data_IF_360875608836
#
_entry.id   IF_360875608836
#
_cell.length_a   1.000
_cell.length_b   1.000
_cell.length_c   1.000
_cell.angle_alpha   90.00
_cell.angle_beta   90.00
_cell.angle_gamma   90.00
#
_symmetry.space_group_name_H-M   'P 1'
#
loop_
_entity.id
_entity.type
_entity.pdbx_description
1 polymer ?
#
# COMPACT_ATOMS: atom_id res chain seq x y z
N UNK A 1 27.02 -45.86 4.20
CA UNK A 1 27.61 -45.51 2.98
C UNK A 1 27.68 -43.57 2.37
N UNK A 2 28.95 -43.32 2.67
CA UNK A 2 29.41 -42.25 2.66
C UNK A 2 29.24 -41.10 1.68
N UNK A 3 28.43 -40.36 1.48
CA UNK A 3 29.14 -39.44 0.53
C UNK A 3 29.73 -37.95 0.42
N UNK A 4 30.68 -37.77 0.06
CA UNK A 4 31.58 -36.55 0.11
C UNK A 4 30.69 -35.36 -0.73
N UNK A 5 30.71 -34.61 0.55
CA UNK A 5 30.09 -32.68 0.53
C UNK A 5 30.89 -32.45 -0.88
N UNK A 6 30.95 -31.76 -1.96
CA UNK A 6 31.69 -31.35 -2.78
C UNK A 6 31.12 -29.29 -2.75
N UNK A 7 32.02 -28.56 -1.66
CA UNK A 7 31.65 -27.02 -1.44
C UNK A 7 32.08 -26.59 -2.97
N UNK A 8 31.71 -25.92 -2.94
CA UNK A 8 31.58 -25.01 -4.39
C UNK A 8 32.81 -23.47 -3.55
N UNK A 9 34.11 -23.20 -3.55
CA UNK A 9 34.58 -21.88 -3.43
C UNK A 9 34.38 -20.87 -4.53
N UNK A 10 33.06 -20.14 -4.10
CA UNK A 10 32.79 -19.04 -4.87
C UNK A 10 34.19 -17.65 -4.52
N UNK A 11 34.98 -17.77 -5.64
CA UNK A 11 35.72 -16.36 -5.84
C UNK A 11 34.72 -15.09 -5.84
N UNK A 12 35.80 -14.51 -4.57
CA UNK A 12 34.87 -12.85 -4.33
C UNK A 12 35.97 -12.15 -5.65
N UNK A 13 35.18 -11.74 -6.63
CA UNK A 13 35.85 -10.27 -7.73
C UNK A 13 35.78 -9.36 -6.84
N UNK A 14 36.52 -8.19 -5.94
CA UNK A 14 36.53 -6.80 -6.04
C UNK A 14 36.30 -5.88 -6.84
N UNK A 15 35.12 -5.34 -7.00
CA UNK A 15 35.02 -4.63 -7.69
C UNK A 15 34.69 -3.01 -7.09
N UNK A 16 36.23 -2.39 -7.03
CA UNK A 16 36.04 -1.10 -6.43
C UNK A 16 35.83 -0.27 -7.76
N UNK A 17 35.15 0.69 -7.48
CA UNK A 17 34.42 1.87 -8.56
C UNK A 17 34.83 3.06 -7.56
N UNK A 18 35.93 3.90 -7.91
CA UNK A 18 36.18 5.01 -7.65
C UNK A 18 36.14 6.10 -8.27
N UNK A 19 34.86 6.62 -8.04
CA UNK A 19 34.43 8.05 -8.66
C UNK A 19 34.50 9.55 -7.08
N UNK A 20 35.31 10.29 -7.82
CA UNK A 20 35.65 11.38 -7.01
C UNK A 20 33.83 12.38 -7.26
N UNK A 21 33.60 12.36 -5.67
CA UNK A 21 31.68 13.73 -6.33
C UNK A 21 32.77 15.11 -6.47
N UNK A 22 32.90 15.97 -6.93
CA UNK A 22 33.09 17.23 -7.41
C UNK A 22 31.88 17.90 -6.60
N UNK A 23 32.19 18.81 -5.11
CA UNK A 23 31.05 19.53 -4.64
C UNK A 23 30.74 20.92 -5.30
N UNK A 24 29.98 21.22 -5.80
CA UNK A 24 29.53 22.81 -6.38
C UNK A 24 28.69 23.45 -5.33
N UNK A 25 28.72 24.61 -4.57
CA UNK A 25 27.93 24.96 -3.92
C UNK A 25 26.82 25.91 -4.64
N UNK A 26 25.54 25.32 -5.06
CA UNK A 26 24.94 25.92 -5.47
C UNK A 26 23.80 26.88 -4.51
N UNK A 27 23.82 28.05 -4.60
CA UNK A 27 22.68 28.99 -3.38
C UNK A 27 22.15 29.06 -4.12
N UNK A 28 20.56 28.85 -3.30
CA UNK A 28 18.76 29.26 -4.16
C UNK A 28 18.64 30.02 -2.94
N UNK A 29 18.27 31.71 -3.03
CA UNK A 29 17.23 32.80 -2.72
C UNK A 29 16.20 31.79 -2.16
N UNK A 30 16.23 32.52 -1.13
CA UNK A 30 15.49 33.59 -0.66
C UNK A 30 13.96 33.90 -1.08
N UNK A 31 12.97 33.32 -0.25
CA UNK A 31 11.37 33.71 -0.73
C UNK A 31 10.29 33.86 0.60
N UNK A 32 10.14 35.11 0.48
CA UNK A 32 9.35 35.29 2.00
C UNK A 32 7.85 35.36 1.35
N UNK A 33 6.69 35.39 2.01
CA UNK A 33 5.42 36.35 2.11
C UNK A 33 4.31 35.37 1.61
N UNK A 34 3.22 35.55 2.76
CA UNK A 34 2.08 34.73 2.17
C UNK A 34 1.11 34.37 3.46
N UNK A 35 0.93 35.40 4.49
CA UNK A 35 -0.36 35.53 5.48
C UNK A 35 -1.33 35.68 4.86
N UNK A 36 -2.34 34.92 5.21
CA UNK A 36 -3.93 34.77 4.66
C UNK A 36 -4.75 34.42 6.21
N UNK A 37 -5.33 35.72 6.16
CA UNK A 37 -5.93 35.51 7.93
C UNK A 37 -7.82 35.27 6.88
N UNK A 38 -8.46 33.83 7.98
CA UNK A 38 -9.72 34.30 8.03
C UNK A 38 -11.16 33.73 6.86
N UNK A 39 -12.06 33.09 7.19
CA UNK A 39 -13.20 33.37 7.83
C UNK A 39 -13.91 31.74 8.37
N UNK A 40 -14.86 32.11 9.62
CA UNK A 40 -15.50 31.25 9.63
C UNK A 40 -16.36 30.85 8.38
N UNK A 41 -17.87 30.25 8.30
CA UNK A 41 -18.71 30.16 8.17
C UNK A 41 -19.72 28.86 8.42
N UNK A 42 -20.46 28.39 9.05
CA UNK A 42 -21.62 28.09 9.33
C UNK A 42 -22.93 27.77 8.59
N UNK A 43 -23.26 26.67 7.58
CA UNK A 43 -24.51 26.63 7.65
C UNK A 43 -24.51 25.19 6.92
N UNK A 44 -25.60 24.06 7.61
CA UNK A 44 -26.80 23.99 7.16
C UNK A 44 -27.15 23.45 6.72
N UNK A 45 -27.69 22.38 6.26
CA UNK A 45 -27.89 21.03 5.56
C UNK A 45 -28.74 21.36 4.40
N UNK A 46 -28.85 20.71 2.76
CA UNK A 46 -29.65 20.98 2.12
C UNK A 46 -30.12 19.40 1.22
N UNK A 47 -31.42 18.79 1.26
CA UNK A 47 -32.00 18.19 0.45
C UNK A 47 -31.70 18.70 -0.94
N UNK A 48 -31.45 17.22 -1.50
CA UNK A 48 -31.02 17.12 -2.76
C UNK A 48 -32.66 16.40 -3.46
N UNK A 49 -33.42 17.51 -4.10
CA UNK A 49 -34.39 16.91 -4.88
C UNK A 49 -33.90 17.13 -6.57
N UNK A 50 -33.72 16.39 -7.11
CA UNK A 50 -33.21 15.97 -8.65
C UNK A 50 -33.79 16.87 -9.75
N UNK A 51 -32.62 17.26 -10.43
CA UNK A 51 -32.64 17.96 -11.77
C UNK A 51 -32.65 17.40 -13.35
N UNK A 52 -33.43 17.18 -14.10
CA UNK A 52 -33.18 16.96 -15.38
C UNK A 52 -32.58 17.86 -16.48
N UNK A 53 -31.64 17.67 -16.72
CA UNK A 53 -30.80 18.31 -17.38
C UNK A 53 -30.42 17.78 -19.35
N UNK A 54 -30.82 18.07 -19.63
CA UNK A 54 -30.93 17.83 -21.50
C UNK A 54 -30.34 18.65 -22.36
N UNK A 55 -29.90 17.90 -23.52
CA UNK A 55 -28.57 18.73 -24.51
C UNK A 55 -27.65 18.72 -24.47
N UNK A 56 -26.31 18.26 -24.24
CA UNK A 56 -24.98 18.64 -24.85
C UNK A 56 -24.27 17.96 -25.86
N UNK A 57 -23.91 17.91 -26.77
CA UNK A 57 -23.34 16.80 -27.85
C UNK A 57 -21.60 17.43 -28.14
N UNK A 58 -20.85 16.53 -27.34
CA UNK A 58 -19.70 16.93 -27.85
C UNK A 58 -18.69 15.79 -27.44
N UNK A 59 -18.34 15.07 -28.85
CA UNK A 59 -17.79 14.33 -29.24
C UNK A 59 -16.09 14.41 -28.92
N UNK A 60 -15.46 13.07 -27.55
CA UNK A 60 -14.23 12.81 -28.61
C UNK A 60 -13.63 13.21 -27.06
N UNK A 61 -13.19 12.61 -25.88
CA UNK A 61 -12.42 12.34 -25.17
C UNK A 61 -12.50 10.58 -23.97
N UNK A 62 -11.77 9.88 -24.26
CA UNK A 62 -11.67 8.78 -23.87
C UNK A 62 -11.99 8.56 -22.14
N UNK A 63 -12.99 8.22 -21.68
CA UNK A 63 -13.49 8.58 -20.60
C UNK A 63 -12.34 7.26 -19.59
N UNK A 64 -11.47 7.91 -18.80
CA UNK A 64 -10.75 6.79 -18.24
C UNK A 64 -11.71 5.86 -17.12
N UNK A 65 -12.09 4.61 -17.42
CA UNK A 65 -13.05 3.66 -16.58
C UNK A 65 -12.38 3.82 -15.09
N UNK A 66 -12.69 4.72 -14.48
CA UNK A 66 -12.76 4.73 -12.81
C UNK A 66 -13.04 3.52 -12.38
N UNK A 67 -12.04 2.56 -11.58
CA UNK A 67 -11.71 1.55 -10.94
C UNK A 67 -12.97 1.05 -10.60
N UNK A 68 -13.51 0.17 -10.65
CA UNK A 68 -14.92 -0.57 -9.80
C UNK A 68 -14.46 -0.17 -8.17
N UNK A 69 -15.09 0.19 -7.49
CA UNK A 69 -14.99 0.19 -5.89
C UNK A 69 -15.53 -1.44 -5.72
N UNK A 70 -15.05 -1.98 -5.21
CA UNK A 70 -14.85 -3.33 -4.87
C UNK A 70 -16.55 -3.25 -4.31
N UNK A 71 -16.84 -4.73 -4.61
CA UNK A 71 -17.95 -4.96 -3.70
C UNK A 71 -17.86 -5.18 -2.14
N UNK A 72 -18.55 -4.73 -1.43
CA UNK A 72 -18.86 -4.55 0.11
C UNK A 72 -18.65 -6.09 0.39
N UNK A 73 -17.72 -6.70 0.64
CA UNK A 73 -17.14 -7.90 1.50
C UNK A 73 -17.37 -8.05 2.68
N UNK A 74 -17.65 -9.73 3.57
CA UNK A 74 -18.64 -9.83 4.48
C UNK A 74 -17.30 -9.35 5.91
N UNK A 75 -17.67 -10.44 6.66
CA UNK A 75 -17.05 -10.36 8.18
C UNK A 75 -15.10 -9.87 8.11
N UNK A 76 -14.72 -8.96 8.52
CA UNK A 76 -13.61 -8.32 8.34
C UNK A 76 -12.31 -9.02 8.49
N UNK A 77 -12.34 -9.87 8.97
CA UNK A 77 -11.71 -11.02 9.26
C UNK A 77 -11.53 -12.19 8.33
N UNK A 78 -10.51 -11.56 7.06
CA UNK A 78 -10.36 -12.47 5.72
C UNK A 78 -9.38 -13.32 6.37
N UNK A 79 -8.22 -13.38 7.27
CA UNK A 79 -7.40 -14.31 7.70
C UNK A 79 -6.71 -14.31 8.91
N UNK A 80 -5.95 -14.82 9.43
CA UNK A 80 -5.28 -14.59 10.59
C UNK A 80 -3.85 -15.02 10.21
N UNK A 81 -2.50 -13.92 10.66
CA UNK A 81 -1.12 -14.40 10.59
C UNK A 81 -0.86 -15.96 10.28
N UNK A 82 -1.37 -16.47 11.14
CA UNK A 82 -0.70 -17.87 11.43
C UNK A 82 -1.57 -19.16 11.05
N UNK A 83 -2.74 -18.32 9.61
CA UNK A 83 -3.62 -18.91 8.58
C UNK A 83 -2.98 -18.13 7.48
N UNK A 84 -2.51 -17.97 6.48
CA UNK A 84 -2.78 -17.02 5.37
C UNK A 84 -3.08 -18.20 4.26
N UNK A 85 -3.85 -19.10 4.65
CA UNK A 85 -4.18 -20.22 3.53
C UNK A 85 -5.06 -19.65 2.57
N UNK A 86 -6.15 -19.23 3.83
CA UNK A 86 -7.26 -18.26 2.28
C UNK A 86 -6.92 -17.21 1.22
N UNK A 87 -6.19 -16.35 1.99
CA UNK A 87 -5.75 -15.55 1.01
C UNK A 87 -4.86 -16.28 -0.38
N UNK A 88 -5.42 -15.51 -1.51
CA UNK A 88 -4.84 -15.63 -3.06
C UNK A 88 -4.30 -14.73 -3.70
N UNK A 89 -3.17 -14.32 -4.43
CA UNK A 89 -2.79 -13.71 -5.58
C UNK A 89 -3.67 -13.71 -6.55
N UNK A 90 -3.81 -12.79 -7.11
CA UNK A 90 -4.29 -12.47 -8.34
C UNK A 90 -3.41 -12.15 -9.52
N UNK A 91 -2.95 -12.40 -9.91
CA UNK A 91 -1.89 -11.97 -10.78
C UNK A 91 -1.96 -12.62 -12.36
N UNK A 92 -2.56 -11.18 -13.00
CA UNK A 92 -2.74 -11.37 -14.76
C UNK A 92 -1.88 -10.03 -14.93
N UNK A 93 -1.98 -9.70 -16.29
CA UNK A 93 -1.39 -8.82 -17.29
C UNK A 93 -1.97 -7.39 -16.58
N UNK A 94 -2.81 -7.10 -15.56
CA UNK A 94 -3.14 -5.66 -15.74
C UNK A 94 -3.22 -5.47 -14.05
N UNK A 95 -3.05 -6.78 -12.98
CA UNK A 95 -3.55 -6.62 -11.85
C UNK A 95 -2.13 -7.15 -11.15
N UNK A 96 -1.71 -7.22 -9.56
CA UNK A 96 -1.14 -7.84 -9.16
C UNK A 96 -1.74 -7.55 -7.89
N UNK A 97 -2.85 -8.46 -7.34
CA UNK A 97 -3.51 -8.07 -6.18
C UNK A 97 -3.37 -8.95 -5.34
N UNK A 98 -3.69 -8.95 -3.95
CA UNK A 98 -4.24 -10.17 -2.64
C UNK A 98 -5.53 -9.81 -2.62
N UNK A 99 -6.44 -11.28 -2.76
CA UNK A 99 -7.79 -11.24 -2.41
C UNK A 99 -8.22 -12.21 -1.28
N UNK A 100 -9.21 -11.91 -0.44
CA UNK A 100 -9.05 -12.83 0.84
C UNK A 100 -10.40 -14.26 0.32
N UNK A 101 -10.93 -14.79 1.11
CA UNK A 101 -12.05 -15.74 1.26
C UNK A 101 -13.24 -15.36 0.89
N UNK A 102 -14.15 -15.32 -0.33
CA UNK A 102 -15.08 -15.43 -0.33
C UNK A 102 -15.30 -13.78 -1.06
N UNK A 103 -14.48 -13.31 -1.45
CA UNK A 103 -14.17 -11.88 -2.27
C UNK A 103 -14.08 -12.78 -3.90
N UNK A 104 -14.97 -11.91 -4.64
CA UNK A 104 -15.06 -12.68 -5.85
C UNK A 104 -13.19 -11.79 -6.75
N UNK A 105 -12.42 -13.11 -7.30
CA UNK A 105 -11.06 -12.37 -7.86
C UNK A 105 -12.02 -11.11 -9.22
N UNK A 106 -10.97 -10.17 -8.61
CA UNK A 106 -10.91 -9.61 -9.87
C UNK A 106 -10.89 -9.69 -11.08
N UNK A 107 -11.64 -8.76 -12.36
CA UNK A 107 -11.92 -9.40 -13.64
C UNK A 107 -10.66 -9.47 -14.29
N UNK A 108 -10.78 -10.33 -14.82
CA UNK A 108 -9.59 -10.89 -16.01
C UNK A 108 -9.35 -9.94 -16.85
N UNK A 109 -8.13 -9.31 -16.96
CA UNK A 109 -7.60 -8.15 -17.82
C UNK A 109 -7.41 -9.16 -19.46
N UNK A 110 -8.48 -8.52 -20.00
CA UNK A 110 -8.69 -8.43 -21.86
C UNK A 110 -7.15 -8.77 -22.67
N UNK A 111 -6.30 -8.15 -22.10
CA UNK A 111 -4.51 -7.80 -22.75
C UNK A 111 -3.73 -9.15 -22.16
N UNK A 112 -3.32 -10.11 -23.72
CA UNK A 112 -2.14 -10.58 -23.16
C UNK A 112 -0.77 -9.84 -22.98
N UNK A 113 -0.20 -10.59 -21.65
CA UNK A 113 0.91 -9.96 -21.64
C UNK A 113 2.57 -11.01 -21.77
N UNK A 114 2.86 -10.80 -22.07
CA UNK A 114 4.37 -11.91 -22.05
C UNK A 114 4.98 -12.39 -20.64
N UNK A 115 5.06 -11.47 -19.64
CA UNK A 115 5.11 -11.52 -17.98
C UNK A 115 3.80 -10.96 -16.98
N UNK A 116 3.31 -11.81 -16.65
CA UNK A 116 2.30 -11.12 -15.75
C UNK A 116 2.79 -9.81 -14.74
N UNK A 117 1.85 -9.03 -14.63
CA UNK A 117 2.36 -8.23 -13.69
C UNK A 117 3.29 -8.33 -12.24
N UNK A 118 2.36 -9.55 -11.27
CA UNK A 118 3.46 -9.35 -10.06
C UNK A 118 4.75 -9.90 -10.25
N UNK A 119 5.07 -10.92 -11.29
CA UNK A 119 6.49 -11.42 -11.75
C UNK A 119 7.35 -9.71 -12.51
N UNK A 120 6.49 -8.86 -12.93
CA UNK A 120 7.31 -7.57 -13.43
C UNK A 120 7.78 -6.98 -12.40
N UNK A 121 6.37 -6.82 -11.31
CA UNK A 121 6.87 -6.55 -10.03
C UNK A 121 7.85 -6.82 -8.95
N UNK A 122 8.66 -7.65 -9.48
CA UNK A 122 9.86 -8.51 -9.23
C UNK A 122 9.33 -9.83 -8.18
N UNK A 123 8.29 -10.13 -8.04
CA UNK A 123 7.74 -11.27 -7.08
C UNK A 123 8.25 -12.57 -7.50
N UNK A 124 9.08 -13.27 -6.32
CA UNK A 124 9.38 -14.73 -6.91
C UNK A 124 8.16 -15.43 -7.35
N UNK A 125 8.06 -16.42 -8.56
CA UNK A 125 7.58 -17.42 -8.76
C UNK A 125 6.82 -18.34 -7.35
N UNK A 126 5.84 -18.62 -7.39
CA UNK A 126 5.12 -19.56 -6.27
C UNK A 126 5.38 -18.83 -4.84
N UNK A 127 5.55 -17.24 -4.71
CA UNK A 127 4.83 -16.41 -3.34
C UNK A 127 3.70 -16.53 -3.54
N UNK A 128 3.45 -16.59 -1.63
CA UNK A 128 2.14 -16.76 -1.91
C UNK A 128 1.47 -14.99 -1.00
N UNK A 129 0.42 -15.05 -1.18
CA UNK A 129 -0.17 -13.92 -0.29
C UNK A 129 0.13 -14.21 1.22
N UNK A 130 0.54 -12.91 1.78
CA UNK A 130 0.67 -12.53 3.27
C UNK A 130 -1.25 -12.17 4.33
N UNK A 131 -1.05 -12.84 5.42
CA UNK A 131 -2.03 -12.08 5.92
C UNK A 131 -1.26 -11.05 6.93
N UNK A 132 -2.12 -9.89 6.63
CA UNK A 132 -1.10 -8.21 7.76
C UNK A 132 -2.29 -7.50 8.14
N UNK A 133 -2.53 -7.66 9.41
CA UNK A 133 -3.59 -7.27 9.99
C UNK A 133 -5.00 -7.45 9.66
N UNK A 134 -5.01 -8.84 9.53
CA UNK A 134 -6.62 -9.52 9.08
C UNK A 134 -6.86 -9.50 7.77
N UNK A 135 -6.10 -8.88 6.77
CA UNK A 135 -6.19 -8.54 5.24
C UNK A 135 -5.46 -9.63 4.42
N UNK A 136 -5.61 -9.61 3.18
CA UNK A 136 -4.26 -10.09 1.99
C UNK A 136 -3.80 -9.53 1.68
N UNK A 137 -2.97 -9.71 1.69
CA UNK A 137 -1.86 -8.91 1.16
C UNK A 137 -1.21 -9.31 0.31
N UNK A 138 -0.77 -9.16 -0.93
CA UNK A 138 0.76 -9.57 -1.87
C UNK A 138 2.10 -10.01 -1.02
N UNK A 139 2.18 -8.85 -0.28
CA UNK A 139 3.38 -8.78 0.67
C UNK A 139 4.64 -8.51 0.08
N UNK A 140 4.18 -7.38 -0.55
CA UNK A 140 5.70 -6.27 -1.03
C UNK A 140 6.26 -5.83 0.11
N UNK A 141 7.80 -5.70 -0.16
CA UNK A 141 9.42 -5.44 1.07
C UNK A 141 8.59 -4.09 0.82
N UNK A 142 8.51 -3.22 1.37
CA UNK A 142 8.08 -1.47 0.71
C UNK A 142 9.22 -0.86 2.16
N UNK A 143 9.56 -1.69 3.01
CA UNK A 143 10.67 -0.77 4.27
C UNK A 143 12.13 0.02 3.53
N UNK A 144 12.11 1.29 3.33
CA UNK A 144 13.47 1.55 3.49
C UNK A 144 14.68 0.98 3.86
N UNK A 145 14.60 0.40 5.32
CA UNK A 145 15.23 -0.44 6.21
C UNK A 145 16.36 -1.54 5.89
N UNK A 146 15.39 -2.33 4.54
CA UNK A 146 15.57 -3.32 3.73
C UNK A 146 16.26 -2.82 2.59
N UNK A 147 16.74 -1.61 2.47
CA UNK A 147 17.55 -1.27 0.75
C UNK A 147 19.14 -1.29 1.50
N UNK A 148 19.70 -2.05 0.61
CA UNK A 148 21.53 -2.03 0.86
C UNK A 148 21.83 -1.34 -0.35
N UNK A 149 21.00 -0.97 -1.17
CA UNK A 149 21.82 -0.03 -3.04
C UNK A 149 21.69 1.15 -2.64
N UNK A 150 22.64 1.80 -3.52
CA UNK A 150 22.93 3.05 -3.35
C UNK A 150 21.84 4.17 -4.39
N UNK A 151 21.11 3.98 -4.77
CA UNK A 151 19.61 4.38 -5.44
C UNK A 151 19.19 5.12 -4.40
N UNK A 152 18.34 5.86 -5.19
CA UNK A 152 17.56 6.76 -4.91
C UNK A 152 16.40 6.23 -4.83
N UNK A 153 15.53 6.08 -4.12
CA UNK A 153 14.32 6.10 -4.21
C UNK A 153 12.91 6.24 -5.35
N UNK A 154 13.20 5.67 -5.84
CA UNK A 154 11.59 6.19 -6.85
C UNK A 154 10.77 7.27 -6.28
N UNK A 155 10.59 8.06 -7.25
CA UNK A 155 9.15 9.09 -6.87
C UNK A 155 7.29 8.43 -7.20
N UNK A 156 6.70 8.10 -6.70
CA UNK A 156 5.42 7.24 -6.20
C UNK A 156 4.93 8.27 -5.89
N UNK A 157 3.69 8.11 -6.68
CA UNK A 157 2.32 8.86 -6.30
C UNK A 157 1.53 8.90 -4.79
N UNK A 158 0.80 9.41 -4.24
CA UNK A 158 0.08 9.07 -2.77
C UNK A 158 -0.74 8.35 -2.79
N UNK A 159 -0.70 6.80 -2.01
CA UNK A 159 -1.10 5.58 -1.72
C UNK A 159 -0.24 4.71 -3.11
N UNK A 160 0.78 4.76 -3.54
CA UNK A 160 1.73 3.76 -3.75
C UNK A 160 2.85 3.87 -2.97
N UNK A 161 3.34 2.98 -2.66
CA UNK A 161 4.96 2.42 -1.87
C UNK A 161 6.55 2.58 -2.64
N UNK A 162 7.59 2.54 -3.20
CA UNK A 162 8.42 2.30 -3.82
C UNK A 162 8.82 0.79 -2.88
N UNK A 163 8.29 -0.27 -3.64
CA UNK A 163 8.94 -1.71 -3.40
C UNK A 163 10.16 -1.68 -3.07
N UNK A 164 10.74 -2.64 -2.20
CA UNK A 164 12.37 -3.22 -2.06
C UNK A 164 12.34 -4.64 -2.92
N UNK A 165 12.58 -4.84 -3.77
CA UNK A 165 13.73 -5.56 -4.84
C UNK A 165 14.69 -6.25 -4.67
N UNK A 166 15.13 -7.42 -4.21
CA UNK A 166 16.49 -8.28 -4.01
C UNK A 166 17.51 -6.90 -3.48
N UNK A 167 16.69 -6.50 -2.17
CA UNK A 167 17.09 -5.09 -1.38
C UNK A 167 17.54 -4.09 -2.39
N UNK A 168 17.54 -3.62 -3.25
CA UNK A 168 17.43 -2.46 -4.11
C UNK A 168 16.15 -1.82 -4.16
N UNK A 169 15.83 -0.63 -4.26
CA UNK A 169 14.25 0.26 -4.83
C UNK A 169 14.21 -0.74 -5.90
N UNK A 170 12.64 -1.07 -5.94
CA UNK A 170 11.98 -1.85 -7.15
C UNK A 170 11.24 -0.38 -7.53
N UNK A 171 10.02 -0.87 -8.26
CA UNK A 171 9.22 -0.29 -9.05
C UNK A 171 7.96 0.35 -7.71
N UNK A 172 7.10 1.49 -8.18
CA UNK A 172 6.22 1.36 -6.57
C UNK A 172 4.95 0.59 -6.94
N UNK A 173 4.65 0.04 -6.03
CA UNK A 173 3.34 -0.68 -5.58
C UNK A 173 2.18 0.28 -5.03
N UNK A 174 1.03 -0.13 -4.64
CA UNK A 174 0.02 -0.35 -4.15
C UNK A 174 0.35 0.02 -2.54
N UNK A 175 0.75 0.69 -1.59
CA UNK A 175 0.59 0.66 -0.21
C UNK A 175 -0.52 -0.45 0.45
N UNK A 176 -0.85 -0.46 -0.18
CA UNK A 176 -2.20 -1.42 0.42
C UNK A 176 -1.59 -2.82 0.45
N UNK A 177 -0.63 -3.09 -0.32
CA UNK A 177 -0.27 -4.53 -0.75
C UNK A 177 1.07 -4.39 -0.43
N UNK A 178 1.95 -3.59 0.13
CA UNK A 178 2.96 -4.02 1.00
C UNK A 178 2.61 -4.44 2.13
N UNK A 179 3.67 -5.15 3.35
CA UNK A 179 4.12 -5.94 3.84
C UNK A 179 3.53 -4.58 5.20
N UNK A 180 4.31 -3.83 5.29
CA UNK A 180 4.46 -2.65 6.25
C UNK A 180 4.78 -1.72 4.76
N UNK A 181 4.57 -0.80 5.49
CA UNK A 181 4.93 0.73 5.14
C UNK A 181 5.82 1.92 5.97
N UNK A 182 7.18 2.43 5.72
CA UNK A 182 7.55 3.23 6.44
C UNK A 182 6.79 4.44 7.34
N UNK A 183 5.24 5.00 6.71
CA UNK A 183 5.16 6.13 7.36
C UNK A 183 3.39 6.37 6.93
N UNK A 184 2.62 6.52 7.61
CA UNK A 184 0.96 6.53 7.61
C UNK A 184 0.77 7.57 6.23
N UNK A 185 2.10 8.27 5.70
CA UNK A 185 1.72 9.68 4.50
C UNK A 185 1.76 8.39 3.20
N UNK A 186 2.29 7.56 3.44
CA UNK A 186 2.51 6.51 2.20
C UNK A 186 0.88 6.37 1.83
N UNK A 187 -0.09 5.69 2.94
CA UNK A 187 -1.43 5.19 2.71
C UNK A 187 -2.28 6.14 1.65
N UNK A 188 -3.15 5.66 0.49
CA UNK A 188 -3.97 6.44 0.05
C UNK A 188 -5.08 7.75 1.18
N UNK A 189 -5.40 8.53 0.52
CA UNK A 189 -6.75 9.43 1.82
C UNK A 189 -8.06 8.15 1.89
N UNK A 190 -7.76 7.24 1.14
CA UNK A 190 -9.33 6.55 1.26
C UNK A 190 -8.91 5.52 2.61
N UNK A 191 -7.34 5.11 2.80
CA UNK A 191 -7.03 4.39 3.83
C UNK A 191 -7.17 4.48 4.53
N UNK A 192 -7.44 3.64 6.06
CA UNK A 192 -6.60 3.25 6.96
C UNK A 192 -5.00 3.45 7.51
N UNK A 193 -4.59 4.52 7.99
CA UNK A 193 -3.06 3.73 8.53
C UNK A 193 -3.57 3.32 9.92
N UNK A 194 -2.58 2.22 10.61
CA UNK A 194 -3.29 1.12 11.55
C UNK A 194 -1.45 1.28 11.74
N UNK A 195 -1.13 1.87 13.35
CA UNK A 195 0.29 1.62 13.38
C UNK A 195 0.11 0.16 14.87
N UNK A 196 0.84 -0.47 14.17
CA UNK A 196 1.02 -1.69 15.22
C UNK A 196 2.28 -1.27 16.33
N UNK A 197 2.48 -0.92 17.48
CA UNK A 197 3.76 0.07 18.34
C UNK A 197 3.39 -1.26 19.27
N UNK A 198 4.95 -2.15 18.88
CA UNK A 198 5.18 -3.21 19.76
C UNK A 198 6.46 -2.99 20.00
N UNK A 199 7.51 -3.45 19.61
CA UNK A 199 8.99 -3.14 19.84
C UNK A 199 9.66 -2.29 18.83
N UNK A 200 9.01 -2.25 17.90
CA UNK A 200 9.25 -1.33 16.50
C UNK A 200 7.71 -0.53 15.96
N UNK A 201 7.53 0.64 15.76
CA UNK A 201 6.16 1.21 15.09
C UNK A 201 6.21 0.61 13.68
N UNK A 202 5.35 -0.42 13.18
CA UNK A 202 4.94 -0.89 11.93
C UNK A 202 3.66 -0.14 11.36
N UNK A 203 3.44 0.59 10.17
CA UNK A 203 2.70 0.97 9.67
C UNK A 203 2.09 0.00 8.48
N UNK A 204 0.55 -0.09 8.31
CA UNK A 204 0.08 -0.61 7.70
C UNK A 204 -1.13 0.40 7.12
N UNK A 205 -1.48 0.39 5.47
CA UNK A 205 -2.39 1.12 4.70
C UNK A 205 -3.36 -0.02 4.40
N UNK A 206 -4.71 -0.15 5.19
CA UNK A 206 -5.62 -0.78 5.21
C UNK A 206 -7.03 -0.23 4.92
N UNK A 207 -7.75 -0.77 3.92
CA UNK A 207 -8.75 0.31 3.25
C UNK A 207 -10.01 0.04 4.57
N UNK A 208 -10.85 1.40 3.88
CA UNK A 208 -11.61 1.25 5.24
C UNK A 208 -12.87 0.81 5.53
N UNK A 209 -13.00 0.08 6.24
CA UNK A 209 -14.42 -0.88 6.43
C UNK A 209 -15.43 -0.24 5.86
N UNK A 210 -16.24 -1.19 4.76
CA UNK A 210 -17.38 -1.01 4.70
C UNK A 210 -18.12 -0.61 5.60
N UNK A 211 -18.76 -1.46 6.62
CA UNK A 211 -19.51 -1.29 7.75
C UNK A 211 -19.14 0.02 8.67
N UNK A 212 -17.91 0.42 8.72
CA UNK A 212 -17.38 1.46 9.71
C UNK A 212 -16.69 2.65 8.77
N UNK A 213 -17.68 2.79 7.02
CA UNK A 213 -17.71 3.36 6.19
C UNK A 213 -18.45 4.83 6.25
N UNK A 214 -17.70 6.14 6.70
CA UNK A 214 -18.90 7.03 6.56
C UNK A 214 -18.73 7.17 8.33
N UNK A 215 -18.09 6.51 9.76
CA UNK A 215 -18.23 6.90 10.91
C UNK A 215 -16.74 5.64 11.51
N UNK A 216 -15.83 5.95 10.83
CA UNK A 216 -14.07 5.24 11.80
C UNK A 216 -14.59 6.14 13.29
N UNK A 217 -15.22 5.60 13.66
CA UNK A 217 -14.75 5.68 15.35
C UNK A 217 -13.76 4.48 15.98
N UNK A 218 -13.05 4.54 16.49
CA UNK A 218 -12.35 3.07 17.69
C UNK A 218 -13.69 2.18 17.74
N UNK A 219 -14.57 2.65 18.32
CA UNK A 219 -15.38 1.37 18.58
C UNK A 219 -15.48 0.72 17.64
N UNK A 220 -15.75 1.17 16.46
CA UNK A 220 -16.16 0.12 14.72
C UNK A 220 -14.74 -0.04 14.54
N UNK A 221 -13.46 0.28 14.26
CA UNK A 221 -12.18 0.43 13.56
C UNK A 221 -11.39 -1.05 14.58
N UNK A 222 -11.44 -0.54 16.26
CA UNK A 222 -10.36 -1.30 16.99
C UNK A 222 -11.09 -2.58 16.98
N UNK A 223 -11.83 -3.28 17.05
CA UNK A 223 -12.17 -4.69 17.14
C UNK A 223 -12.14 -5.67 15.78
N UNK A 224 -11.66 -4.70 14.50
CA UNK A 224 -11.74 -5.12 13.28
C UNK A 224 -10.08 -5.42 13.00
N UNK A 225 -9.50 -4.35 12.77
CA UNK A 225 -7.58 -4.24 12.96
C UNK A 225 -6.83 -4.32 13.98
N UNK A 226 -7.29 -4.27 15.11
CA UNK A 226 -6.56 -4.51 16.30
C UNK A 226 -6.99 -5.93 17.09
N UNK A 227 -7.42 -7.03 16.52
CA UNK A 227 -8.53 -8.27 17.55
C UNK A 227 -7.26 -9.12 18.36
N UNK A 228 -6.03 -8.79 18.41
CA UNK A 228 -4.86 -9.40 19.06
C UNK A 228 -4.39 -8.95 19.91
N UNK A 229 -4.93 -6.92 20.26
CA UNK A 229 -4.23 -6.60 20.80
C UNK A 229 -4.35 -6.15 22.22
N UNK A 230 -3.89 -5.21 23.26
CA UNK A 230 -4.06 -5.06 24.62
C UNK A 230 -4.94 -3.52 24.64
N UNK A 231 -4.41 -2.98 23.20
CA UNK A 231 -5.00 -1.54 23.42
C UNK A 231 -5.18 -0.82 21.85
N UNK A 232 -6.68 -0.26 21.66
CA UNK A 232 -6.47 0.23 20.50
C UNK A 232 -6.84 1.49 20.79
N UNK A 233 -6.68 2.50 20.08
CA UNK A 233 -7.29 4.05 20.15
C UNK A 233 -7.40 4.62 18.64
N UNK A 234 -7.97 5.69 18.42
CA UNK A 234 -7.61 6.59 17.38
C UNK A 234 -6.78 7.51 17.58
N UNK A 235 -5.55 7.59 16.49
CA UNK A 235 -4.42 8.98 16.76
C UNK A 235 -4.73 10.10 16.08
N UNK A 236 -5.95 9.77 14.83
CA UNK A 236 -6.36 10.93 14.07
C UNK A 236 -7.68 10.80 13.56
N UNK A 237 -7.72 10.99 12.22
CA UNK A 237 -9.19 10.56 11.99
C UNK A 237 -9.25 9.37 10.76
N UNK A 238 -7.89 9.19 9.86
CA UNK A 238 -8.08 8.13 9.61
C UNK A 238 -6.19 7.38 10.29
N UNK A 239 -6.31 7.25 11.19
CA UNK A 239 -4.86 6.76 11.99
C UNK A 239 -5.24 6.01 13.11
N UNK A 240 -5.00 4.71 13.43
CA UNK A 240 -5.42 3.60 14.43
C UNK A 240 -3.77 3.00 15.02
N UNK A 241 -4.10 2.98 16.28
CA UNK A 241 -3.07 2.88 16.99
C UNK A 241 -3.27 1.66 17.75
N UNK A 242 -2.61 0.65 17.18
CA UNK A 242 -2.94 -0.93 18.16
C UNK A 242 -1.49 -0.90 19.19
N UNK A 243 -1.61 -0.65 20.76
CA UNK A 243 -0.87 -1.42 21.45
C UNK A 243 -0.66 -2.08 22.21
N UNK A 244 0.62 -3.24 22.28
CA UNK A 244 0.67 -4.42 23.14
C UNK A 244 1.47 -4.23 24.24
N UNK A 245 1.07 -3.79 25.30
CA UNK A 245 0.87 -3.59 26.18
C UNK A 245 1.57 -4.72 27.29
#
# INVERSE_FOLDING_TARGET
>A
MNRPFLVPILLAGVWTCGGTVTTEPGAMSGGSGGADAGADSAAKGGTSTGGSATGGSSTGGSVATGGSAGAAGGPFVQCTESDPSPCKIFSDCCACIAYGPGEPPPPECLMDCFVDSCTSQGLPSGQKAACEVGRCVVGFDCDPAHVYCNGLPPDCEPGLAPAVVNGCWGGCVAAAECRNVPSCDACAKSELCVNHNYSNNEFHCVPVPSECAGNPTSSCLCPLVCPSWNFCNMAGPSKVQCDYI
#
